data_IF_435726417642
#
_entry.id   IF_435726417642
#
_cell.length_a   1.000
_cell.length_b   1.000
_cell.length_c   1.000
_cell.angle_alpha   90.00
_cell.angle_beta   90.00
_cell.angle_gamma   90.00
#
_symmetry.space_group_name_H-M   'P 1'
#
loop_
_entity.id
_entity.type
_entity.pdbx_description
1 polymer ?
#
# COMPACT_ATOMS: atom_id res chain seq x y z
N UNK A 1 14.51 5.92 56.17
CA UNK A 1 16.18 5.39 55.69
C UNK A 1 16.11 4.64 54.73
N UNK A 2 16.53 4.29 53.47
CA UNK A 2 17.41 3.43 52.62
C UNK A 2 15.78 2.42 52.59
N UNK A 3 15.24 2.40 50.91
CA UNK A 3 16.05 2.19 49.91
C UNK A 3 16.43 0.80 49.92
N UNK A 4 15.88 0.12 49.08
CA UNK A 4 16.22 -1.57 48.09
C UNK A 4 14.83 -2.02 47.24
N UNK A 5 14.61 -2.05 45.69
CA UNK A 5 15.64 -1.86 44.54
C UNK A 5 15.99 -3.16 44.14
N UNK A 6 14.62 -3.75 43.39
CA UNK A 6 14.62 -5.17 42.88
C UNK A 6 14.38 -4.90 41.33
N UNK A 7 14.93 -4.93 40.16
CA UNK A 7 14.76 -5.27 39.29
C UNK A 7 14.53 -6.16 39.09
N UNK A 8 12.94 -6.49 37.72
CA UNK A 8 12.68 -7.90 37.27
C UNK A 8 14.07 -8.23 36.34
N UNK A 9 14.21 -9.55 36.15
CA UNK A 9 15.41 -10.46 35.31
C UNK A 9 14.86 -10.88 33.76
N UNK A 10 15.22 -10.75 32.90
CA UNK A 10 14.57 -11.19 31.41
C UNK A 10 13.81 -12.71 31.47
N UNK A 11 12.77 -13.16 31.19
CA UNK A 11 12.73 -14.14 30.86
C UNK A 11 13.35 -14.68 29.56
N UNK A 12 13.61 -16.34 29.44
CA UNK A 12 14.46 -16.74 28.56
C UNK A 12 13.25 -17.17 27.39
N UNK A 13 13.69 -16.78 25.89
CA UNK A 13 13.77 -17.16 25.18
C UNK A 13 13.04 -19.09 24.99
N UNK A 14 12.54 -19.32 24.80
CA UNK A 14 12.19 -21.06 24.36
C UNK A 14 11.79 -21.21 22.72
N UNK A 15 12.34 -21.57 21.76
CA UNK A 15 12.20 -22.26 20.56
C UNK A 15 11.46 -23.46 20.74
N UNK A 16 10.03 -23.19 20.08
CA UNK A 16 8.86 -23.88 19.85
C UNK A 16 8.86 -24.55 18.24
N UNK A 17 9.00 -25.73 18.00
CA UNK A 17 9.12 -26.41 17.44
C UNK A 17 7.96 -27.72 17.13
N UNK A 18 6.65 -26.85 16.78
CA UNK A 18 6.12 -28.84 17.09
C UNK A 18 5.23 -28.55 15.34
N UNK A 19 5.10 -29.48 14.90
CA UNK A 19 4.08 -29.73 13.37
C UNK A 19 3.08 -30.01 14.51
N UNK A 20 2.11 -30.27 13.55
CA UNK A 20 0.40 -30.32 13.87
C UNK A 20 0.31 -31.21 12.79
N UNK A 21 0.15 -32.49 12.87
CA UNK A 21 -0.20 -33.46 11.64
C UNK A 21 -1.79 -33.52 11.30
N UNK A 22 -2.68 -33.03 10.61
CA UNK A 22 -3.82 -33.61 10.88
C UNK A 22 -4.01 -34.68 9.50
N UNK A 23 -4.30 -35.56 10.32
CA UNK A 23 -4.80 -36.87 9.39
C UNK A 23 -6.02 -37.34 9.72
N UNK A 24 -6.51 -37.02 7.97
CA UNK A 24 -7.42 -38.30 7.58
C UNK A 24 -8.86 -38.26 8.31
N UNK A 25 -9.91 -38.28 7.25
CA UNK A 25 -11.01 -38.64 6.99
C UNK A 25 -11.87 -38.12 5.44
N UNK A 26 -11.75 -38.23 4.72
CA UNK A 26 -12.69 -39.73 4.21
C UNK A 26 -12.23 -39.97 2.48
N UNK A 27 -11.73 -41.08 1.97
CA UNK A 27 -11.81 -41.32 0.80
C UNK A 27 -12.99 -41.27 -0.01
N UNK A 28 -13.86 -41.10 -1.04
CA UNK A 28 -14.19 -41.55 -2.19
C UNK A 28 -13.82 -41.46 -3.49
N UNK A 29 -13.03 -42.58 -3.88
CA UNK A 29 -12.66 -43.35 -4.94
C UNK A 29 -14.53 -43.55 -5.90
N UNK A 30 -13.97 -42.20 -7.26
CA UNK A 30 -14.31 -43.38 -8.47
C UNK A 30 -13.81 -42.73 -9.54
N UNK A 31 -12.91 -43.71 -10.61
CA UNK A 31 -12.86 -44.33 -11.84
C UNK A 31 -13.01 -43.47 -12.88
N UNK A 32 -12.08 -43.77 -13.67
CA UNK A 32 -12.01 -43.28 -14.76
C UNK A 32 -13.50 -43.49 -15.85
N UNK A 33 -13.49 -42.74 -17.18
CA UNK A 33 -13.65 -42.79 -18.28
C UNK A 33 -13.27 -41.95 -18.93
N UNK A 34 -12.04 -41.78 -19.94
CA UNK A 34 -12.02 -41.53 -21.50
C UNK A 34 -12.93 -42.21 -22.16
N UNK A 35 -13.69 -41.51 -22.84
CA UNK A 35 -14.31 -42.19 -23.77
C UNK A 35 -14.60 -40.90 -25.38
N UNK A 36 -13.76 -41.39 -26.48
CA UNK A 36 -13.57 -40.23 -27.27
C UNK A 36 -15.21 -40.72 -28.17
N UNK A 37 -16.03 -39.88 -29.18
CA UNK A 37 -16.65 -40.24 -29.91
C UNK A 37 -16.63 -39.14 -31.25
N UNK A 38 -16.36 -39.27 -31.99
CA UNK A 38 -16.22 -37.68 -33.35
C UNK A 38 -17.51 -37.86 -34.07
N UNK A 39 -17.44 -36.98 -35.09
CA UNK A 39 -18.61 -36.56 -36.42
C UNK A 39 -19.48 -35.71 -35.76
N UNK A 40 -20.39 -35.27 -36.68
CA UNK A 40 -19.47 -34.38 -37.65
C UNK A 40 -20.26 -33.01 -38.42
N UNK A 41 -19.97 -32.70 -39.20
CA UNK A 41 -20.94 -31.63 -40.86
C UNK A 41 -21.02 -29.87 -39.79
N UNK A 42 -20.50 -29.20 -40.70
CA UNK A 42 -21.42 -27.78 -40.91
C UNK A 42 -20.52 -26.53 -41.20
N UNK A 43 -19.93 -26.95 -43.02
CA UNK A 43 -19.27 -25.52 -43.48
C UNK A 43 -20.14 -24.67 -44.29
N UNK A 44 -19.72 -23.60 -44.27
CA UNK A 44 -20.19 -22.37 -45.09
C UNK A 44 -19.00 -21.63 -45.55
N UNK A 45 -18.88 -21.70 -47.17
CA UNK A 45 -17.92 -20.73 -47.99
C UNK A 45 -17.68 -19.00 -47.59
N UNK A 46 -16.87 -18.08 -47.98
CA UNK A 46 -17.11 -17.07 -48.43
C UNK A 46 -15.89 -16.70 -50.13
N UNK A 47 -16.77 -16.28 -50.66
CA UNK A 47 -16.30 -15.86 -52.52
C UNK A 47 -15.66 -14.90 -52.29
N UNK A 48 -14.94 -14.85 -52.98
CA UNK A 48 -14.27 -13.90 -53.93
C UNK A 48 -14.85 -12.55 -55.07
N UNK A 49 -14.37 -11.45 -55.04
CA UNK A 49 -14.85 -10.32 -55.63
C UNK A 49 -14.47 -9.17 -55.80
N UNK A 50 -13.41 -8.50 -56.93
CA UNK A 50 -13.16 -7.60 -57.40
C UNK A 50 -13.73 -6.13 -57.62
N UNK A 51 -13.56 -5.12 -58.24
CA UNK A 51 -12.42 -4.97 -59.20
C UNK A 51 -11.59 -2.92 -59.05
N UNK A 52 -10.83 -2.76 -60.18
CA UNK A 52 -9.52 -1.92 -60.58
C UNK A 52 -10.44 -0.68 -60.16
N UNK A 53 -9.06 0.42 -60.40
CA UNK A 53 -9.22 1.52 -61.83
C UNK A 53 -8.69 2.82 -61.29
N UNK A 54 -7.44 3.51 -61.32
CA UNK A 54 -6.81 4.66 -61.94
C UNK A 54 -6.96 5.96 -61.11
N UNK A 55 -6.35 6.61 -61.14
CA UNK A 55 -4.87 7.21 -61.66
C UNK A 55 -4.34 8.32 -61.09
N UNK A 56 -3.05 8.45 -61.54
CA UNK A 56 -1.85 9.52 -61.33
C UNK A 56 -2.42 10.93 -60.67
N UNK A 57 -1.20 11.53 -60.46
CA UNK A 57 -0.08 13.11 -60.57
C UNK A 57 1.05 12.86 -59.78
N UNK A 58 1.88 13.60 -60.18
CA UNK A 58 3.15 13.92 -60.34
C UNK A 58 4.17 14.45 -59.27
N UNK A 59 5.13 13.89 -58.39
CA UNK A 59 6.55 14.37 -58.21
C UNK A 59 7.22 15.99 -58.13
N UNK A 60 8.20 16.43 -57.90
CA UNK A 60 9.67 15.17 -57.19
C UNK A 60 10.74 15.90 -56.22
N UNK A 61 11.49 15.05 -55.69
CA UNK A 61 12.91 15.57 -55.09
C UNK A 61 12.88 15.82 -54.11
N UNK A 62 14.27 15.05 -53.40
CA UNK A 62 15.34 14.47 -53.60
C UNK A 62 16.16 13.47 -52.65
N UNK A 63 17.13 13.09 -53.15
CA UNK A 63 18.06 11.52 -52.80
C UNK A 63 18.72 12.49 -51.81
N UNK A 64 19.22 11.55 -50.75
CA UNK A 64 20.69 11.11 -50.69
C UNK A 64 21.02 10.22 -49.22
N UNK A 65 22.00 9.09 -50.06
CA UNK A 65 22.44 7.56 -49.70
C UNK A 65 22.39 8.03 -48.35
N UNK A 66 22.21 6.21 -48.06
CA UNK A 66 23.22 5.25 -46.76
C UNK A 66 24.02 4.46 -47.86
N UNK A 67 25.01 3.88 -46.89
CA UNK A 67 25.64 2.35 -47.29
C UNK A 67 25.06 1.38 -45.97
N UNK A 68 24.63 0.39 -45.98
CA UNK A 68 24.87 -0.80 -45.01
C UNK A 68 26.29 -1.49 -45.90
N UNK A 69 27.02 -2.18 -45.40
CA UNK A 69 27.33 -3.59 -44.21
C UNK A 69 28.54 -3.64 -44.11
N UNK A 70 28.82 -4.16 -43.15
CA UNK A 70 30.35 -4.95 -42.61
C UNK A 70 30.24 -5.22 -40.77
N UNK A 71 29.79 -6.86 -40.80
CA UNK A 71 30.19 -7.59 -39.87
C UNK A 71 31.81 -7.91 -39.99
N UNK A 72 32.47 -7.77 -38.79
CA UNK A 72 33.62 -8.47 -38.34
C UNK A 72 33.69 -8.69 -36.97
N UNK A 73 33.72 -10.09 -37.13
CA UNK A 73 33.81 -10.99 -35.88
C UNK A 73 35.20 -10.69 -34.87
N UNK A 74 35.03 -10.07 -33.95
CA UNK A 74 36.59 -10.05 -32.91
C UNK A 74 36.79 -11.92 -32.63
N UNK A 75 37.80 -11.96 -33.14
CA UNK A 75 38.81 -13.41 -32.81
C UNK A 75 39.89 -12.50 -31.77
N UNK A 76 40.04 -12.94 -30.50
CA UNK A 76 40.81 -13.57 -29.34
C UNK A 76 42.37 -13.39 -30.30
N UNK A 77 43.26 -13.20 -29.85
CA UNK A 77 44.36 -13.67 -30.16
C UNK A 77 45.38 -12.97 -29.14
N UNK A 78 46.08 -13.83 -28.67
CA UNK A 78 47.28 -13.21 -27.63
C UNK A 78 48.56 -13.10 -28.62
N UNK A 79 49.23 -11.07 -27.87
CA UNK A 79 50.19 -11.22 -28.30
C UNK A 79 50.89 -10.30 -27.45
N UNK A 80 52.02 -10.80 -26.31
CA UNK A 80 52.63 -9.85 -25.86
C UNK A 80 53.66 -8.33 -26.22
N UNK A 81 53.04 -7.37 -26.01
CA UNK A 81 54.11 -6.13 -26.25
C UNK A 81 54.96 -5.36 -25.67
N UNK A 82 55.34 -5.70 -24.68
CA UNK A 82 56.11 -4.36 -24.24
C UNK A 82 56.60 -3.58 -24.55
N UNK A 83 56.32 -2.20 -23.94
CA UNK A 83 57.56 -0.68 -24.46
C UNK A 83 58.65 -0.71 -23.72
N UNK A 84 59.37 -0.55 -24.50
CA UNK A 84 60.82 -0.10 -24.13
C UNK A 84 60.42 1.56 -24.14
N UNK A 85 60.89 2.10 -23.21
CA UNK A 85 61.79 3.79 -22.64
C UNK A 85 61.96 4.14 -21.77
N UNK A 86 63.37 3.73 -20.89
CA UNK A 86 63.61 4.40 -19.83
C UNK A 86 63.64 5.81 -20.04
N UNK A 87 63.91 6.83 -19.10
CA UNK A 87 64.57 8.07 -19.24
C UNK A 87 63.79 9.47 -18.69
N UNK A 88 62.37 9.48 -17.55
CA UNK A 88 61.57 10.08 -16.76
C UNK A 88 61.43 9.56 -15.44
N UNK A 89 62.40 9.42 -14.41
CA UNK A 89 62.03 9.17 -12.75
C UNK A 89 63.34 9.97 -12.22
N UNK A 90 63.14 11.06 -11.92
CA UNK A 90 64.13 11.83 -10.80
C UNK A 90 63.22 13.30 -10.22
N UNK A 91 63.20 13.28 -9.19
CA UNK A 91 62.62 14.37 -8.21
C UNK A 91 61.02 14.45 -8.05
N UNK A 92 60.93 13.62 -7.09
CA UNK A 92 59.79 13.86 -6.15
C UNK A 92 59.89 12.92 -5.33
N UNK A 93 60.90 12.42 -4.38
CA UNK A 93 60.93 12.38 -2.96
C UNK A 93 60.60 13.42 -1.93
N UNK A 94 59.50 13.23 -1.27
CA UNK A 94 59.20 14.64 -0.17
C UNK A 94 57.66 14.08 -0.09
N UNK A 95 56.69 14.22 -0.74
CA UNK A 95 55.37 13.87 -0.26
C UNK A 95 55.10 12.68 0.46
N UNK A 96 55.00 12.44 1.79
CA UNK A 96 54.54 11.98 2.53
C UNK A 96 53.01 11.88 1.77
N UNK A 97 52.38 10.51 1.57
CA UNK A 97 50.85 10.29 1.01
C UNK A 97 50.58 10.36 2.29
N UNK A 98 49.96 11.13 2.85
CA UNK A 98 48.58 11.73 3.56
C UNK A 98 47.84 10.84 3.21
N UNK A 99 47.22 9.06 3.18
CA UNK A 99 45.95 8.75 3.16
C UNK A 99 45.06 9.93 3.56
N UNK A 100 44.13 10.83 2.08
CA UNK A 100 43.22 11.46 1.76
C UNK A 100 42.30 10.23 2.16
N UNK A 101 42.60 9.55 3.46
CA UNK A 101 40.63 9.13 3.71
C UNK A 101 40.39 10.25 4.56
N UNK A 102 40.56 11.62 4.36
CA UNK A 102 39.40 12.54 4.19
C UNK A 102 38.03 12.33 4.40
N UNK A 103 37.42 11.75 5.22
CA UNK A 103 36.20 12.36 5.21
C UNK A 103 35.16 12.98 3.80
N UNK A 104 34.75 11.84 2.93
CA UNK A 104 33.86 12.04 2.28
C UNK A 104 32.54 12.34 3.39
N UNK A 105 32.18 13.51 4.20
CA UNK A 105 31.11 13.50 4.74
C UNK A 105 30.15 13.51 3.15
N UNK A 106 29.18 12.03 3.36
CA UNK A 106 28.30 11.95 2.86
C UNK A 106 27.83 12.94 2.58
N UNK A 107 27.02 13.68 1.67
CA UNK A 107 26.30 14.35 1.79
C UNK A 107 25.31 14.35 2.84
N UNK A 108 24.73 14.98 3.21
CA UNK A 108 23.43 14.86 4.04
C UNK A 108 22.40 13.94 3.12
N UNK A 109 21.98 13.13 3.02
CA UNK A 109 20.90 12.64 2.26
C UNK A 109 19.42 13.89 2.50
N UNK A 110 18.79 13.79 1.11
CA UNK A 110 18.23 14.72 1.02
C UNK A 110 16.68 14.10 0.77
N UNK A 111 15.24 14.42 1.71
CA UNK A 111 14.48 14.03 2.11
C UNK A 111 13.15 15.14 1.55
N UNK A 112 12.42 14.37 0.50
CA UNK A 112 11.28 15.15 0.55
C UNK A 112 10.30 14.49 0.91
N UNK A 113 9.71 15.48 1.83
CA UNK A 113 8.59 15.37 2.33
C UNK A 113 7.18 15.88 1.65
N UNK A 114 6.27 15.01 0.80
CA UNK A 114 5.16 15.48 0.16
C UNK A 114 4.04 15.12 1.10
N UNK A 115 3.15 16.10 1.31
CA UNK A 115 1.85 16.27 2.25
C UNK A 115 1.15 17.58 1.82
N UNK A 116 -0.11 17.46 2.20
CA UNK A 116 -1.62 18.19 2.64
C UNK A 116 -2.33 17.55 0.77
N UNK A 117 -2.97 18.46 -0.16
CA UNK A 117 -3.52 17.42 -1.60
C UNK A 117 -4.56 18.11 -1.27
N UNK A 118 -5.52 17.82 -2.44
CA UNK A 118 -7.23 17.76 -2.65
C UNK A 118 -7.54 17.15 -1.50
N UNK A 119 -7.26 16.47 -0.47
CA UNK A 119 -8.61 15.98 0.28
C UNK A 119 -8.94 16.43 1.33
N UNK A 120 -10.05 16.12 2.00
CA UNK A 120 -10.63 16.72 3.79
C UNK A 120 -9.82 16.44 4.92
N UNK A 121 -8.69 15.65 4.35
CA UNK A 121 -6.79 15.09 5.54
C UNK A 121 -6.09 16.26 5.00
N UNK A 122 -6.22 17.09 4.35
CA UNK A 122 -5.34 17.79 4.27
C UNK A 122 -4.40 18.62 5.31
N UNK A 123 -5.45 18.68 6.43
CA UNK A 123 -4.61 19.22 7.64
C UNK A 123 -3.58 18.41 8.24
N UNK A 124 -4.45 17.21 8.27
CA UNK A 124 -4.10 15.83 9.59
C UNK A 124 -2.68 15.56 8.86
N UNK A 125 -2.20 15.51 7.03
CA UNK A 125 -1.47 15.87 6.47
C UNK A 125 -0.06 16.54 6.98
N UNK A 126 -0.26 17.60 6.74
CA UNK A 126 0.24 19.00 7.11
C UNK A 126 0.81 18.72 8.75
N UNK A 127 0.01 18.48 9.75
CA UNK A 127 0.61 18.28 11.53
C UNK A 127 1.28 16.99 11.17
N UNK A 128 0.93 15.80 10.28
CA UNK A 128 1.91 14.83 10.49
C UNK A 128 3.46 15.12 9.43
N UNK A 129 3.36 16.00 8.52
CA UNK A 129 4.40 16.47 7.85
C UNK A 129 5.67 17.30 8.60
N UNK A 130 4.89 17.96 10.02
CA UNK A 130 5.72 18.69 10.34
C UNK A 130 6.54 17.62 11.88
N UNK A 131 5.74 16.67 12.00
CA UNK A 131 6.34 15.43 13.02
C UNK A 131 7.16 15.14 12.17
N UNK A 132 7.69 14.59 11.29
CA UNK A 132 8.68 14.06 10.15
C UNK A 132 10.01 14.59 9.83
N UNK A 133 9.56 15.73 9.89
CA UNK A 133 10.71 17.18 9.12
C UNK A 133 11.48 17.28 10.00
N UNK A 134 10.85 17.37 11.98
CA UNK A 134 11.46 17.51 13.02
C UNK A 134 12.56 16.08 13.21
N UNK A 135 11.88 14.84 13.21
CA UNK A 135 12.52 13.62 12.75
C UNK A 135 13.80 13.57 11.80
N UNK A 136 13.15 13.95 10.83
CA UNK A 136 14.46 14.33 10.16
C UNK A 136 15.42 14.90 10.38
N UNK A 137 15.45 16.38 11.24
CA UNK A 137 16.42 17.33 11.10
C UNK A 137 16.88 16.96 12.42
N UNK A 138 16.74 15.39 13.51
CA UNK A 138 17.28 15.73 14.61
C UNK A 138 18.21 14.18 14.12
N UNK A 139 17.89 13.49 13.30
CA UNK A 139 18.97 12.89 12.53
C UNK A 139 19.92 13.29 11.29
N UNK A 140 19.94 14.39 11.09
CA UNK A 140 20.73 15.16 10.13
C UNK A 140 20.33 15.38 8.36
N UNK A 141 19.25 14.81 8.10
CA UNK A 141 18.67 15.09 6.99
C UNK A 141 18.76 16.45 6.51
N UNK A 142 18.92 15.99 5.01
CA UNK A 142 18.42 17.96 4.32
C UNK A 142 16.95 17.80 4.02
N UNK A 143 16.02 18.23 4.49
CA UNK A 143 14.57 18.21 4.39
C UNK A 143 13.81 18.72 3.95
N UNK A 144 12.40 18.75 2.87
CA UNK A 144 12.39 19.95 2.42
C UNK A 144 10.09 19.76 2.56
N UNK A 145 9.52 20.20 2.71
CA UNK A 145 8.34 19.67 2.48
C UNK A 145 7.52 20.15 1.69
N UNK A 146 6.93 19.47 0.76
CA UNK A 146 6.70 19.46 -0.61
C UNK A 146 5.20 19.65 -0.67
N UNK A 147 4.04 20.26 -1.22
CA UNK A 147 2.46 20.49 -1.16
C UNK A 147 1.88 19.45 -2.23
N UNK A 148 1.21 18.53 -2.34
CA UNK A 148 0.75 17.81 -3.07
C UNK A 148 -0.28 18.32 -3.95
N UNK A 149 -0.06 19.21 -4.85
CA UNK A 149 -0.72 20.28 -6.36
C UNK A 149 -0.29 19.99 -7.42
N UNK A 150 -0.36 20.37 -8.17
CA UNK A 150 0.05 20.33 -9.78
C UNK A 150 1.21 20.98 -10.21
N UNK A 151 2.07 21.24 -9.34
CA UNK A 151 3.53 21.58 -9.13
C UNK A 151 4.60 20.66 -8.63
N UNK A 152 3.67 19.66 -8.29
CA UNK A 152 4.53 18.26 -7.16
C UNK A 152 5.63 17.53 -7.88
N UNK A 153 5.45 17.41 -9.36
CA UNK A 153 6.77 17.04 -9.94
C UNK A 153 7.85 18.10 -10.19
N UNK A 154 7.62 19.75 -10.87
CA UNK A 154 8.70 20.37 -10.63
C UNK A 154 9.51 20.77 -9.63
N UNK A 155 8.68 20.80 -8.13
CA UNK A 155 9.39 21.11 -7.00
C UNK A 155 10.30 19.79 -6.37
N UNK A 156 9.57 19.19 -7.11
CA UNK A 156 10.78 17.33 -6.10
C UNK A 156 11.64 17.41 -7.68
N UNK A 157 11.80 17.61 -8.62
CA UNK A 157 12.81 17.99 -9.47
C UNK A 157 13.62 19.53 -9.15
N UNK A 158 13.26 19.77 -9.06
CA UNK A 158 14.01 21.28 -8.65
C UNK A 158 14.83 20.78 -7.29
N UNK A 159 13.82 20.32 -6.57
CA UNK A 159 14.46 20.08 -4.66
C UNK A 159 15.69 18.54 -5.42
N UNK A 160 15.69 18.18 -6.31
CA UNK A 160 16.35 16.54 -5.92
C UNK A 160 16.49 16.01 -5.06
N UNK A 161 15.73 15.12 -4.72
CA UNK A 161 15.56 14.25 -3.48
C UNK A 161 16.21 12.90 -3.44
N UNK A 162 16.61 12.30 -2.42
CA UNK A 162 17.38 11.12 -2.73
C UNK A 162 15.98 10.30 -2.41
N UNK A 163 15.19 10.47 -1.40
CA UNK A 163 14.04 9.71 -1.16
C UNK A 163 12.47 10.42 -0.99
N UNK A 164 11.36 10.20 -1.19
CA UNK A 164 10.42 10.93 -0.88
C UNK A 164 9.68 10.19 -0.09
N UNK A 165 9.40 10.83 0.74
CA UNK A 165 8.66 10.63 2.17
C UNK A 165 7.46 11.11 1.87
N UNK A 166 5.85 10.19 1.39
CA UNK A 166 4.41 10.45 1.13
C UNK A 166 4.10 10.30 2.24
N UNK A 167 3.49 11.53 2.68
CA UNK A 167 2.07 11.67 3.97
C UNK A 167 0.70 12.60 3.37
N UNK A 168 0.58 12.23 2.03
CA UNK A 168 -0.72 13.08 1.93
C UNK A 168 -1.72 11.82 1.92
N UNK A 169 -3.37 11.85 2.76
CA UNK A 169 -4.14 11.15 2.36
C UNK A 169 -4.98 11.73 1.69
N UNK A 170 -5.96 10.60 1.21
CA UNK A 170 -6.96 10.39 0.22
C UNK A 170 -6.43 10.17 -0.85
N UNK A 171 -7.39 10.74 -1.44
CA UNK A 171 -7.15 11.30 -3.11
C UNK A 171 -5.54 11.60 -3.84
N UNK A 172 -5.54 11.29 -4.69
CA UNK A 172 -4.20 11.49 -5.34
C UNK A 172 -2.46 10.67 -4.42
N UNK A 173 -3.02 10.94 -3.21
CA UNK A 173 -1.89 10.52 -2.18
C UNK A 173 -1.74 9.16 -2.06
N UNK A 174 -3.35 8.37 -1.92
CA UNK A 174 -2.87 6.99 -0.78
C UNK A 174 -3.37 6.15 -2.30
N UNK A 175 -3.83 6.30 -3.22
CA UNK A 175 -4.71 5.77 -4.20
C UNK A 175 -3.46 5.25 -5.54
N UNK A 176 -2.19 5.12 -5.57
CA UNK A 176 -1.49 5.12 -6.76
C UNK A 176 -0.93 6.23 -7.13
N UNK A 177 -1.67 7.40 -7.39
CA UNK A 177 -1.30 8.10 -8.38
C UNK A 177 -0.30 8.82 -8.16
N UNK A 178 0.19 9.83 -6.73
CA UNK A 178 1.68 10.21 -6.50
C UNK A 178 2.45 8.63 -6.82
N UNK A 179 1.97 7.55 -6.31
CA UNK A 179 3.16 6.85 -6.59
C UNK A 179 3.51 6.47 -7.88
N UNK A 180 2.55 6.63 -8.98
CA UNK A 180 2.71 6.41 -10.34
C UNK A 180 3.69 7.67 -10.90
N UNK A 181 3.28 8.68 -10.27
CA UNK A 181 4.41 9.96 -11.04
C UNK A 181 5.72 10.06 -10.07
N UNK A 182 5.99 9.13 -9.13
CA UNK A 182 7.20 8.94 -8.55
C UNK A 182 8.18 7.68 -9.44
N UNK A 183 7.79 6.95 -9.54
CA UNK A 183 7.92 5.74 -10.52
C UNK A 183 8.45 6.01 -12.16
N UNK A 184 7.74 7.31 -12.62
CA UNK A 184 7.72 7.62 -13.75
C UNK A 184 9.59 8.76 -13.93
N UNK A 185 9.14 9.31 -12.18
CA UNK A 185 10.39 10.47 -12.14
C UNK A 185 11.81 9.44 -11.79
N UNK A 186 11.67 8.29 -11.45
CA UNK A 186 12.34 7.17 -11.03
C UNK A 186 13.07 7.93 -9.46
N UNK A 187 12.05 8.43 -8.67
CA UNK A 187 12.35 8.61 -6.91
C UNK A 187 12.27 7.94 -6.24
N UNK A 188 12.92 7.28 -5.89
CA UNK A 188 12.72 5.97 -4.38
C UNK A 188 11.51 6.71 -3.70
N UNK A 189 10.62 6.07 -2.90
CA UNK A 189 10.05 6.83 -1.88
C UNK A 189 9.24 5.72 -0.91
N UNK A 190 8.92 5.95 0.51
CA UNK A 190 8.59 5.22 1.70
C UNK A 190 7.02 4.71 1.04
N UNK A 191 6.52 3.52 1.73
CA UNK A 191 5.47 3.07 1.19
C UNK A 191 5.30 2.37 0.54
N UNK A 192 4.53 1.95 0.42
CA UNK A 192 3.15 0.78 -0.94
C UNK A 192 3.59 1.38 -2.29
N UNK A 193 3.81 0.27 -3.13
CA UNK A 193 4.17 0.65 -4.37
C UNK A 193 2.66 0.91 -5.39
N UNK A 194 2.52 1.21 -6.48
CA UNK A 194 1.03 1.85 -7.10
C UNK A 194 -0.41 0.90 -7.03
N UNK A 195 0.25 -0.42 -7.48
CA UNK A 195 -0.71 -1.34 -7.11
C UNK A 195 -1.23 -1.88 -6.05
N UNK A 196 -0.52 -1.86 -4.95
CA UNK A 196 -0.89 -1.79 -3.38
C UNK A 196 -1.60 -1.00 -2.94
N UNK A 197 -0.92 0.06 -3.21
CA UNK A 197 -2.05 1.35 -2.76
C UNK A 197 -3.56 1.42 -3.63
N UNK A 198 -3.38 1.10 -4.71
CA UNK A 198 -4.62 1.00 -5.67
C UNK A 198 -5.72 0.21 -5.02
N UNK A 199 -4.91 -0.56 -4.35
CA UNK A 199 -6.26 -1.88 -4.33
C UNK A 199 -6.70 -1.65 -2.79
N UNK A 200 -5.92 -1.01 -2.15
CA UNK A 200 -6.10 -1.12 -0.87
C UNK A 200 -7.21 0.32 -0.68
N UNK A 201 -6.94 1.37 -1.65
CA UNK A 201 -8.01 2.80 -1.61
C UNK A 201 -9.38 2.14 -2.34
N UNK A 202 -9.17 0.91 -2.92
CA UNK A 202 -10.69 0.37 -3.18
C UNK A 202 -11.08 -1.00 -2.29
N UNK A 203 -12.10 -0.41 -1.63
CA UNK A 203 -12.26 -1.81 -0.38
C UNK A 203 -13.21 -3.12 -0.95
N UNK A 204 -13.67 -2.87 -2.21
CA UNK A 204 -14.40 -4.29 -2.85
C UNK A 204 -13.47 -4.77 -3.23
N UNK A 205 -12.35 -3.90 -3.77
CA UNK A 205 -11.40 -5.30 -4.84
C UNK A 205 -10.41 -5.85 -3.36
N UNK A 206 -10.29 -4.74 -2.13
CA UNK A 206 -9.07 -5.11 -1.09
C UNK A 206 -9.84 -6.19 -0.50
N UNK A 207 -11.35 -6.82 -0.23
CA UNK A 207 -11.99 -7.97 -0.08
C UNK A 207 -11.81 -8.88 -0.81
N UNK A 208 -12.12 -8.93 -2.21
CA UNK A 208 -11.66 -10.27 -2.71
C UNK A 208 -10.59 -10.88 -2.87
N UNK A 209 -9.25 -9.80 -2.19
CA UNK A 209 -7.92 -10.70 -1.80
C UNK A 209 -8.12 -11.46 -0.79
N UNK A 210 -8.49 -10.48 0.16
CA UNK A 210 -8.72 -11.32 1.78
C UNK A 210 -10.12 -11.76 2.13
N UNK A 211 -10.59 -12.43 1.10
CA UNK A 211 -11.57 -13.50 0.71
C UNK A 211 -10.51 -14.94 0.01
N UNK A 212 -9.49 -13.99 -0.75
CA UNK A 212 -8.99 -15.23 -1.76
C UNK A 212 -7.86 -15.55 -0.34
N UNK A 213 -7.33 -15.13 0.49
CA UNK A 213 -6.41 -15.43 1.09
C UNK A 213 -7.11 -15.85 2.63
N UNK A 214 -8.50 -15.94 2.66
CA UNK A 214 -8.53 -16.61 3.56
C UNK A 214 -8.93 -16.00 5.37
N UNK A 215 -9.34 -14.56 5.38
CA UNK A 215 -9.05 -13.37 6.08
C UNK A 215 -10.67 -13.41 6.34
N UNK A 216 -11.42 -13.32 7.48
CA UNK A 216 -12.31 -12.98 7.30
C UNK A 216 -12.80 -11.64 7.39
N UNK A 217 -14.01 -11.21 6.62
CA UNK A 217 -14.41 -10.34 5.95
C UNK A 217 -15.96 -10.34 6.35
N UNK A 218 -16.61 -8.92 6.78
CA UNK A 218 -18.05 -8.81 6.56
C UNK A 218 -18.77 -9.45 4.95
N UNK A 219 -19.65 -9.95 5.08
CA UNK A 219 -20.13 -10.19 3.54
C UNK A 219 -20.63 -8.96 3.18
N UNK A 220 -20.57 -8.69 1.63
CA UNK A 220 -20.81 -7.62 1.00
C UNK A 220 -21.71 -7.26 -0.41
N UNK A 221 -22.23 -5.97 -0.51
CA UNK A 221 -22.50 -6.03 -1.90
C UNK A 221 -22.25 -4.90 -2.57
N UNK A 222 -21.76 -4.67 -3.42
CA UNK A 222 -21.14 -3.70 -4.27
C UNK A 222 -21.71 -2.96 -5.26
N UNK A 223 -22.49 -2.01 -4.84
CA UNK A 223 -23.49 -1.35 -5.82
C UNK A 223 -22.82 -0.25 -6.96
N UNK A 224 -22.74 -0.73 -8.10
CA UNK A 224 -22.44 -0.14 -9.58
C UNK A 224 -23.24 0.69 -9.91
N UNK A 225 -22.83 1.90 -10.79
CA UNK A 225 -23.57 2.98 -10.81
C UNK A 225 -25.35 2.31 -11.85
N UNK A 226 -25.12 1.95 -12.25
CA UNK A 226 -26.63 0.81 -12.65
C UNK A 226 -27.15 0.92 -11.33
N UNK A 227 -26.97 0.00 -10.45
CA UNK A 227 -27.72 -0.04 -9.49
C UNK A 227 -27.94 0.88 -8.65
N UNK A 228 -26.95 1.71 -8.46
CA UNK A 228 -27.73 3.09 -7.51
C UNK A 228 -28.80 3.63 -8.39
N UNK A 229 -29.06 3.90 -9.72
CA UNK A 229 -29.85 4.99 -10.62
C UNK A 229 -31.20 3.18 -9.73
N UNK A 230 -30.82 2.36 -9.78
CA UNK A 230 -32.18 1.39 -9.47
C UNK A 230 -32.44 1.88 -8.12
N UNK A 231 -31.89 1.66 -6.90
CA UNK A 231 -32.26 2.41 -5.40
C UNK A 231 -33.51 3.57 -5.81
N UNK A 232 -32.82 4.51 -6.99
CA UNK A 232 -34.07 5.60 -6.47
C UNK A 232 -34.91 5.24 -7.47
N UNK A 233 -34.92 4.39 -8.49
CA UNK A 233 -36.18 4.18 -9.35
C UNK A 233 -37.17 3.13 -8.63
N UNK A 234 -37.06 2.57 -7.77
CA UNK A 234 -37.57 0.91 -7.44
C UNK A 234 -37.20 1.21 -6.11
N UNK A 235 -37.08 1.57 -5.10
CA UNK A 235 -36.51 1.44 -3.99
C UNK A 235 -37.27 0.41 -2.69
N UNK A 236 -38.13 -0.20 -2.83
CA UNK A 236 -39.08 -0.80 -2.53
C UNK A 236 -38.46 -2.37 -2.85
N UNK A 237 -38.31 -2.92 -3.70
CA UNK A 237 -37.33 -3.94 -4.26
C UNK A 237 -36.22 -3.94 -3.74
N UNK A 238 -35.23 -2.75 -4.38
CA UNK A 238 -34.12 -2.95 -3.07
C UNK A 238 -33.82 -3.05 -1.69
N UNK A 239 -35.07 -2.57 -1.26
CA UNK A 239 -34.90 -2.61 0.04
C UNK A 239 -35.17 -4.73 0.20
N UNK A 240 -36.31 -5.35 0.02
CA UNK A 240 -36.46 -6.27 -0.02
C UNK A 240 -35.18 -6.87 -0.29
N UNK A 241 -34.23 -6.94 -1.30
CA UNK A 241 -33.32 -7.40 -1.31
C UNK A 241 -31.86 -7.49 -0.24
N UNK A 242 -31.88 -6.17 -0.43
CA UNK A 242 -31.00 -5.38 0.77
C UNK A 242 -30.53 -6.71 2.34
N UNK A 243 -32.25 -6.53 2.74
CA UNK A 243 -32.46 -7.20 3.94
C UNK A 243 -32.60 -9.23 3.40
N UNK A 244 -32.85 -9.52 2.59
CA UNK A 244 -32.34 -10.72 2.13
C UNK A 244 -31.20 -11.56 2.17
N UNK A 245 -30.11 -10.41 1.59
CA UNK A 245 -28.44 -11.08 1.43
C UNK A 245 -28.04 -10.62 2.41
N UNK A 246 -28.25 -9.45 3.24
CA UNK A 246 -27.27 -8.83 3.75
C UNK A 246 -27.93 -8.81 5.76
N UNK A 247 -28.95 -8.98 5.61
CA UNK A 247 -29.68 -8.82 6.68
C UNK A 247 -30.21 -7.30 7.03
N UNK A 248 -31.26 -7.60 8.49
CA UNK A 248 -31.33 -6.36 8.98
C UNK A 248 -30.60 -5.20 9.64
N UNK A 249 -29.14 -5.38 10.03
CA UNK A 249 -28.75 -4.72 10.16
C UNK A 249 -27.40 -3.73 9.21
N UNK A 250 -26.77 -3.26 8.59
CA UNK A 250 -25.79 -2.98 7.77
C UNK A 250 -25.13 -1.81 8.15
N UNK A 251 -23.94 -1.92 6.85
CA UNK A 251 -23.03 -0.63 7.07
C UNK A 251 -23.35 0.24 5.44
N UNK A 252 -23.71 0.98 4.95
CA UNK A 252 -23.26 1.54 3.83
C UNK A 252 -22.37 2.66 3.44
N UNK A 253 -21.28 2.35 2.63
CA UNK A 253 -20.23 3.43 2.53
C UNK A 253 -19.69 3.50 1.35
N UNK A 254 -18.89 4.38 1.08
CA UNK A 254 -18.11 4.60 -0.46
C UNK A 254 -16.93 3.71 -0.93
N UNK A 255 -17.57 3.23 -1.77
CA UNK A 255 -16.05 2.06 -2.03
C UNK A 255 -14.62 2.88 -1.79
N UNK A 256 -14.63 4.05 -2.55
CA UNK A 256 -13.39 4.46 -2.14
C UNK A 256 -13.28 5.83 -1.50
N UNK A 257 -12.34 6.25 -0.89
CA UNK A 257 -12.17 7.43 0.00
C UNK A 257 -11.89 6.75 1.89
N UNK A 258 -11.63 8.18 2.26
CA UNK A 258 -11.23 7.82 4.14
C UNK A 258 -12.03 8.23 4.68
N UNK A 259 -11.43 8.03 6.09
CA UNK A 259 -12.21 8.89 7.17
C UNK A 259 -13.40 8.96 7.32
N UNK A 260 -14.03 6.99 6.96
CA UNK A 260 -15.56 7.41 7.41
C UNK A 260 -16.47 8.13 6.76
N UNK A 261 -16.17 9.22 6.02
CA UNK A 261 -16.78 10.18 4.99
C UNK A 261 -17.99 9.10 4.31
N UNK A 262 -18.95 9.83 4.16
CA UNK A 262 -20.42 9.12 3.03
C UNK A 262 -20.68 7.59 4.13
N UNK A 263 -19.90 6.93 5.44
CA UNK A 263 -20.39 5.91 5.94
C UNK A 263 -21.97 5.98 6.70
N UNK A 264 -22.62 5.38 6.37
CA UNK A 264 -23.64 5.12 7.28
C UNK A 264 -24.02 3.95 7.63
N UNK A 265 -24.22 3.76 9.43
CA UNK A 265 -25.13 2.26 9.53
C UNK A 265 -26.45 2.47 9.94
N UNK A 266 -27.13 1.31 9.58
CA UNK A 266 -28.54 1.09 9.62
C UNK A 266 -28.56 0.27 10.54
N UNK A 267 -29.31 0.37 11.69
CA UNK A 267 -29.78 -0.61 12.42
C UNK A 267 -30.78 -1.32 12.13
N UNK A 268 -31.38 -2.21 12.68
CA UNK A 268 -32.90 -2.85 13.04
C UNK A 268 -33.67 -2.34 13.13
N UNK A 269 -34.71 -2.34 12.06
CA UNK A 269 -36.21 -1.61 11.93
C UNK A 269 -35.82 -0.35 11.02
N UNK A 270 -34.38 0.09 10.24
CA UNK A 270 -34.25 1.34 8.87
C UNK A 270 -35.42 1.19 7.98
N UNK A 271 -35.92 2.74 7.85
CA UNK A 271 -36.97 2.37 6.68
C UNK A 271 -35.89 1.81 4.95
N UNK A 272 -37.15 1.71 4.15
CA UNK A 272 -36.66 1.71 2.66
C UNK A 272 -36.09 3.02 2.53
N UNK A 273 -36.44 4.31 3.07
CA UNK A 273 -36.37 5.92 2.43
C UNK A 273 -34.69 6.09 3.63
N UNK A 274 -34.48 5.08 4.94
CA UNK A 274 -33.06 5.42 5.54
C UNK A 274 -32.22 4.74 4.78
N UNK A 275 -32.37 3.79 4.13
CA UNK A 275 -31.53 2.79 3.42
C UNK A 275 -30.71 3.69 1.49
N UNK A 276 -32.13 4.05 0.85
CA UNK A 276 -31.77 5.17 0.08
C UNK A 276 -31.07 6.34 0.03
N UNK A 277 -31.56 6.73 1.13
CA UNK A 277 -30.48 8.37 2.00
C UNK A 277 -29.27 7.76 2.35
N UNK A 278 -28.74 6.30 2.48
CA UNK A 278 -27.32 6.10 2.93
C UNK A 278 -26.76 5.42 1.61
N UNK A 279 -27.59 5.16 0.82
CA UNK A 279 -27.04 5.20 -0.77
C UNK A 279 -26.51 6.29 -1.08
N UNK A 280 -27.33 7.29 -1.17
CA UNK A 280 -27.54 8.67 -1.89
C UNK A 280 -26.11 9.50 -1.04
N UNK A 281 -26.10 10.05 0.11
CA UNK A 281 -24.62 9.53 0.83
C UNK A 281 -23.15 9.42 0.50
N UNK A 282 -23.29 8.09 0.55
CA UNK A 282 -22.37 7.28 -0.01
C UNK A 282 -21.99 7.34 -1.35
N UNK A 283 -23.20 7.98 -2.20
CA UNK A 283 -22.58 8.07 -4.20
C UNK A 283 -22.25 9.67 -4.20
N UNK A 284 -22.36 10.40 -3.27
CA UNK A 284 -21.44 11.71 -3.37
C UNK A 284 -20.15 12.00 -3.15
N UNK A 285 -19.62 10.55 -2.68
CA UNK A 285 -18.08 10.41 -2.20
C UNK A 285 -17.56 9.93 -2.95
N UNK A 286 -18.34 8.40 -3.76
CA UNK A 286 -17.68 7.50 -4.40
C UNK A 286 -18.47 6.94 -5.75
N UNK A 287 -18.07 6.69 -6.92
CA UNK A 287 -18.82 6.17 -8.26
C UNK A 287 -19.51 5.07 -7.76
N UNK A 288 -19.00 4.09 -6.90
CA UNK A 288 -19.95 2.64 -6.27
C UNK A 288 -19.88 3.25 -4.28
N UNK A 289 -20.99 2.51 -4.25
CA UNK A 289 -21.33 2.07 -2.96
C UNK A 289 -21.21 1.10 -2.15
N UNK A 290 -20.65 0.83 -1.26
CA UNK A 290 -20.61 -1.11 -0.74
C UNK A 290 -21.45 -1.16 0.62
N UNK A 291 -22.23 -2.06 0.73
CA UNK A 291 -23.13 -2.45 1.48
C UNK A 291 -22.55 -3.47 2.11
N UNK A 292 -22.84 -3.85 3.63
CA UNK A 292 -22.22 -4.88 4.04
C UNK A 292 -23.04 -4.97 5.43
N UNK A 293 -22.89 -6.42 5.81
CA UNK A 293 -23.60 -6.90 7.10
C UNK A 293 -22.92 -6.20 8.55
N UNK A 294 -23.56 -5.56 9.34
CA UNK A 294 -22.99 -5.07 10.45
C UNK A 294 -22.66 -6.00 10.81
N UNK A 295 -21.16 -5.88 12.00
CA UNK A 295 -20.67 -6.61 12.32
C UNK A 295 -20.51 -5.87 14.23
N UNK A 296 -20.84 -6.51 14.98
CA UNK A 296 -21.10 -5.50 16.45
C UNK A 296 -19.56 -6.27 17.04
N UNK A 297 -18.66 -5.32 17.08
CA UNK A 297 -17.28 -5.81 18.14
C UNK A 297 -16.44 -4.30 18.43
N UNK A 298 -15.29 -4.55 19.54
CA UNK A 298 -14.86 -3.39 19.47
C UNK A 298 -13.61 -3.28 18.20
N UNK A 299 -13.24 -2.12 18.17
CA UNK A 299 -12.44 -1.63 17.15
C UNK A 299 -10.64 -2.01 17.26
N UNK A 300 -10.59 -2.23 16.60
CA UNK A 300 -8.60 -2.88 17.07
C UNK A 300 -8.22 -2.12 15.61
N UNK A 301 -6.90 -2.15 16.01
CA UNK A 301 -5.49 -1.63 14.38
C UNK A 301 -4.33 -2.49 14.95
N UNK A 302 -4.00 -2.77 14.07
CA UNK A 302 -2.60 -3.40 14.16
C UNK A 302 -1.90 -2.88 12.83
N UNK A 303 -0.75 -2.53 13.08
CA UNK A 303 0.61 -1.93 12.17
C UNK A 303 0.96 -3.13 11.91
N UNK A 304 1.52 -3.28 10.89
CA UNK A 304 3.08 -3.83 10.28
C UNK A 304 3.92 -2.79 9.59
N UNK A 305 5.08 -3.41 9.99
CA UNK A 305 6.43 -2.62 9.73
C UNK A 305 6.99 -3.58 9.04
N UNK A 306 7.74 -3.35 7.91
CA UNK A 306 9.18 -3.99 7.05
C UNK A 306 10.16 -3.26 8.04
N UNK A 307 10.85 -4.25 8.40
CA UNK A 307 12.10 -4.34 8.99
C UNK A 307 13.68 -5.48 8.08
N UNK A 308 14.33 -4.63 7.42
CA UNK A 308 15.33 -5.68 6.41
C UNK A 308 14.37 -6.74 5.74
N UNK A 309 13.33 -6.44 5.58
CA UNK A 309 12.93 -6.90 3.84
C UNK A 309 11.79 -8.02 4.72
N UNK A 310 11.86 -8.01 6.05
CA UNK A 310 10.94 -8.58 6.88
C UNK A 310 9.54 -8.34 7.38
N UNK A 311 8.59 -8.51 7.43
CA UNK A 311 7.23 -7.60 7.55
C UNK A 311 7.12 -7.95 9.07
N UNK A 312 6.77 -6.96 9.85
CA UNK A 312 6.53 -7.51 11.60
C UNK A 312 5.60 -6.95 11.92
N UNK A 313 4.60 -7.27 12.66
CA UNK A 313 3.63 -6.73 12.69
C UNK A 313 3.58 -6.47 14.46
N UNK A 314 3.04 -4.95 14.94
CA UNK A 314 3.68 -4.04 15.95
C UNK A 314 2.14 -4.62 17.30
N UNK A 315 2.51 -4.64 18.18
CA UNK A 315 1.19 -4.86 18.94
C UNK A 315 -0.30 -4.18 18.81
N UNK A 316 -1.28 -4.77 18.46
CA UNK A 316 -2.50 -4.51 18.60
C UNK A 316 -3.37 -2.97 19.40
N UNK A 317 -3.57 -2.13 18.87
CA UNK A 317 -4.03 -1.25 19.53
C UNK A 317 -5.89 -1.03 19.89
N UNK A 318 -6.31 -1.08 21.27
CA UNK A 318 -7.81 -0.89 20.99
C UNK A 318 -8.15 0.37 21.07
N UNK A 319 -8.98 0.71 19.88
CA UNK A 319 -9.67 2.08 19.69
C UNK A 319 -10.95 2.48 20.63
N UNK A 320 -10.83 3.26 21.86
CA UNK A 320 -12.22 3.37 22.12
C UNK A 320 -12.66 4.65 21.85
N UNK A 321 -14.06 4.57 21.51
CA UNK A 321 -15.00 5.56 20.95
C UNK A 321 -15.34 6.49 22.20
N UNK A 322 -15.12 8.11 22.64
CA UNK A 322 -15.52 8.64 23.34
C UNK A 322 -16.96 9.57 23.11
N UNK A 323 -17.36 9.76 21.87
CA UNK A 323 -17.95 10.55 21.19
C UNK A 323 -19.03 9.83 19.84
N UNK A 324 -19.97 8.68 20.49
CA UNK A 324 -20.79 8.58 19.25
C UNK A 324 -20.34 7.31 19.09
N UNK A 325 -21.44 6.23 19.37
CA UNK A 325 -20.56 5.04 19.54
C UNK A 325 -20.21 4.40 17.40
N UNK A 326 -19.92 5.15 17.42
CA UNK A 326 -18.50 4.54 16.42
C UNK A 326 -17.18 6.16 15.68
N UNK A 327 -16.56 5.28 15.33
CA UNK A 327 -15.48 6.14 14.84
C UNK A 327 -15.09 7.09 13.37
N UNK A 328 -15.85 8.33 13.64
CA UNK A 328 -16.13 9.29 12.37
C UNK A 328 -15.00 9.84 12.27
N UNK A 329 -15.03 10.42 11.64
CA UNK A 329 -14.05 11.60 11.33
C UNK A 329 -13.86 12.78 12.61
N UNK A 330 -14.43 13.29 13.58
CA UNK A 330 -14.40 13.93 14.06
C UNK A 330 -13.81 13.22 15.47
N UNK A 331 -14.08 11.85 15.51
CA UNK A 331 -13.76 11.27 16.54
C UNK A 331 -11.73 10.92 16.62
N UNK A 332 -11.41 10.92 15.00
CA UNK A 332 -10.22 10.71 14.44
C UNK A 332 -9.10 11.77 14.76
N UNK A 333 -9.58 13.38 14.62
CA UNK A 333 -9.16 14.36 14.34
C UNK A 333 -9.59 15.38 15.81
N UNK A 334 -10.63 15.22 16.44
CA UNK A 334 -10.38 16.26 17.71
C UNK A 334 -9.78 15.64 18.73
N UNK A 335 -8.61 16.74 19.10
CA UNK A 335 -7.89 16.26 20.55
C UNK A 335 -9.29 15.94 21.78
N UNK A 336 -9.02 14.31 21.92
CA UNK A 336 -9.64 13.82 23.18
C UNK A 336 -10.88 13.01 22.60
N UNK A 337 -11.14 12.68 21.05
CA UNK A 337 -11.72 12.66 20.45
C UNK A 337 -11.93 10.60 20.85
N UNK A 338 -10.83 10.32 20.96
CA UNK A 338 -10.70 8.79 20.95
C UNK A 338 -9.48 8.38 22.56
N UNK A 339 -9.79 7.49 22.98
CA UNK A 339 -8.69 6.66 23.97
C UNK A 339 -8.18 5.85 23.18
N UNK A 340 -6.87 5.15 23.40
CA UNK A 340 -6.21 4.28 22.33
C UNK A 340 -5.87 3.05 23.81
N UNK A 341 -5.27 1.90 23.59
CA UNK A 341 -4.89 1.14 24.74
C UNK A 341 -3.91 0.29 23.96
N UNK A 342 -2.88 0.08 23.89
CA UNK A 342 -1.64 -0.54 23.46
C UNK A 342 -0.52 -0.77 24.13
N UNK A 343 -0.73 -2.25 24.23
CA UNK A 343 -0.69 -2.95 23.50
C UNK A 343 -2.66 -3.42 24.32
N UNK A 344 -3.79 -4.08 23.06
CA UNK A 344 -4.66 -3.86 23.69
C UNK A 344 -4.66 -5.05 24.17
N UNK A 345 -5.88 -4.66 25.74
CA UNK A 345 -6.40 -5.49 27.10
C UNK A 345 -6.93 -7.23 26.64
N UNK A 346 -6.36 -7.59 25.31
CA UNK A 346 -6.61 -8.80 25.06
C UNK A 346 -6.25 -10.00 25.48
N UNK A 347 -6.48 -11.42 25.35
CA UNK A 347 -5.60 -12.50 25.88
C UNK A 347 -4.85 -12.61 24.51
N UNK A 348 -3.47 -13.37 24.81
CA UNK A 348 -2.36 -13.51 23.83
C UNK A 348 -2.59 -14.11 22.61
N UNK A 349 -3.55 -15.11 22.69
CA UNK A 349 -4.06 -16.13 21.23
C UNK A 349 -4.72 -15.03 20.43
N UNK A 350 -5.86 -14.09 21.09
CA UNK A 350 -6.45 -13.32 20.15
C UNK A 350 -5.27 -12.02 19.39
N UNK A 351 -4.61 -11.73 20.26
CA UNK A 351 -3.96 -10.71 19.80
C UNK A 351 -2.66 -11.09 18.78
N UNK A 352 -1.82 -12.51 18.92
CA UNK A 352 -1.47 -13.31 17.92
C UNK A 352 -2.53 -13.74 16.43
N UNK A 353 -3.53 -14.09 17.01
CA UNK A 353 -4.38 -13.95 15.35
C UNK A 353 -4.63 -12.80 14.62
N UNK A 354 -4.94 -11.39 15.39
CA UNK A 354 -4.65 -10.18 14.54
C UNK A 354 -3.83 -9.88 14.09
N UNK A 355 -2.70 -10.00 14.63
CA UNK A 355 -1.20 -9.88 14.36
C UNK A 355 -0.58 -10.66 12.69
N UNK A 356 -1.75 -11.89 13.20
CA UNK A 356 -1.30 -12.90 11.65
C UNK A 356 -1.76 -12.32 10.82
N UNK A 357 -2.98 -12.11 10.93
CA UNK A 357 -4.08 -11.71 10.03
C UNK A 357 -3.30 -10.59 9.43
N UNK A 358 -2.98 -9.75 10.10
CA UNK A 358 -2.42 -8.33 9.83
C UNK A 358 -1.30 -8.30 9.05
N UNK A 359 -0.57 -9.13 9.38
CA UNK A 359 0.80 -9.76 7.90
C UNK A 359 0.15 -10.45 6.66
N UNK A 360 -0.43 -11.13 6.92
CA UNK A 360 -1.69 -11.85 5.71
C UNK A 360 -1.73 -10.51 4.57
N UNK A 361 -2.91 -9.76 5.20
CA UNK A 361 -3.34 -8.63 4.58
C UNK A 361 -1.97 -7.37 4.47
N UNK A 362 -1.04 -7.17 4.57
CA UNK A 362 0.06 -6.66 4.38
C UNK A 362 0.26 -7.29 3.19
N UNK A 363 0.51 -9.06 2.94
CA UNK A 363 1.50 -9.23 2.23
C UNK A 363 0.60 -9.55 0.73
N UNK A 364 -0.86 -9.97 1.15
CA UNK A 364 -1.77 -10.68 -0.23
C UNK A 364 -2.19 -8.56 -0.96
N UNK A 365 -2.03 -7.79 -0.06
CA UNK A 365 -2.14 -6.47 -1.23
C UNK A 365 -0.84 -6.30 -2.17
N UNK A 366 0.38 -6.78 -1.47
CA UNK A 366 1.67 -6.72 -2.24
C UNK A 366 2.04 -5.19 -1.33
N UNK A 367 1.93 -5.35 -0.36
CA UNK A 367 2.39 -3.68 0.75
C UNK A 367 3.74 -4.12 1.07
N UNK A 368 4.26 -2.68 1.28
CA UNK A 368 6.21 -2.96 1.33
C UNK A 368 6.18 -1.41 2.84
N UNK A 369 7.08 -1.98 3.23
CA UNK A 369 7.55 -0.27 4.26
C UNK A 369 6.57 -0.66 5.33
N UNK A 370 5.57 -0.24 5.44
CA UNK A 370 4.53 0.39 6.56
C UNK A 370 2.69 -0.15 5.48
N UNK A 371 1.95 -0.75 6.63
CA UNK A 371 0.78 -0.78 6.17
C UNK A 371 -0.35 -0.68 7.93
N UNK A 372 -1.16 -0.37 7.93
CA UNK A 372 -1.88 -0.34 9.35
C UNK A 372 -4.13 -1.42 8.60
N UNK A 373 -3.83 -1.88 9.43
CA UNK A 373 -4.86 -2.85 9.73
C UNK A 373 -6.01 -2.89 10.24
N UNK A 374 -7.15 -2.35 9.93
CA UNK A 374 -8.12 -2.27 10.84
C UNK A 374 -8.98 -3.19 11.02
N UNK A 375 -9.70 -3.76 12.36
CA UNK A 375 -10.61 -4.74 12.95
C UNK A 375 -11.45 -4.36 13.53
N UNK A 376 -12.43 -5.34 13.53
CA UNK A 376 -13.56 -5.60 14.61
C UNK A 376 -13.80 -6.74 15.27
N UNK A 377 -13.55 -6.62 16.64
CA UNK A 377 -13.63 -7.98 17.43
C UNK A 377 -14.77 -8.13 18.35
N UNK A 378 -15.31 -9.54 18.21
CA UNK A 378 -16.67 -10.23 19.07
C UNK A 378 -16.16 -11.43 19.80
N UNK A 379 -16.17 -10.89 21.06
CA UNK A 379 -15.62 -12.13 21.77
C UNK A 379 -14.14 -12.57 21.09
N UNK A 380 -14.35 -13.90 20.55
CA UNK A 380 -12.81 -14.40 20.14
C UNK A 380 -13.06 -14.22 18.48
N UNK A 381 -14.22 -13.65 17.41
CA UNK A 381 -13.99 -14.02 16.40
C UNK A 381 -13.79 -11.95 16.08
N UNK A 382 -13.35 -12.44 14.66
CA UNK A 382 -13.12 -10.78 14.33
C UNK A 382 -13.09 -10.80 12.43
N UNK A 383 -13.28 -9.66 12.26
CA UNK A 383 -12.96 -9.47 10.96
C UNK A 383 -12.17 -8.50 10.51
N UNK A 384 -11.43 -8.05 9.41
CA UNK A 384 -10.67 -7.28 9.07
C UNK A 384 -11.69 -6.32 8.29
N UNK A 385 -11.20 -4.95 8.03
CA UNK A 385 -11.92 -4.06 7.69
C UNK A 385 -11.17 -3.66 6.29
N UNK A 386 -10.16 -2.73 6.57
CA UNK A 386 -9.63 -2.08 5.53
C UNK A 386 -7.74 -2.22 5.93
N UNK A 387 -7.26 -1.69 4.96
CA UNK A 387 -5.73 -1.84 5.22
C UNK A 387 -4.98 -0.35 5.12
N UNK A 388 -4.76 0.98 5.44
CA UNK A 388 -4.02 1.88 5.03
C UNK A 388 -2.43 1.68 4.68
N UNK A 389 -2.43 2.68 3.80
CA UNK A 389 -1.11 2.45 3.00
C UNK A 389 -0.16 3.52 3.62
N UNK A 390 -0.82 4.53 3.98
CA UNK A 390 -0.04 5.89 4.80
C UNK A 390 -0.53 6.19 5.97
N UNK A 391 -0.91 5.35 7.00
CA UNK A 391 -1.62 5.76 8.05
C UNK A 391 -0.88 6.78 8.76
N UNK A 392 -1.62 8.07 9.77
CA UNK A 392 -1.38 9.28 10.36
C UNK A 392 0.07 8.90 10.95
N UNK A 393 0.70 9.42 11.40
CA UNK A 393 2.17 10.03 11.50
C UNK A 393 2.63 11.15 12.72
N UNK A 394 1.16 11.40 13.20
CA UNK A 394 1.85 12.01 14.08
C UNK A 394 2.03 11.83 15.83
N UNK A 395 2.73 12.07 16.93
CA UNK A 395 3.45 11.32 17.71
C UNK A 395 2.72 10.32 18.66
N UNK A 396 1.25 11.15 18.55
CA UNK A 396 0.13 10.53 19.17
C UNK A 396 -1.05 9.42 18.28
N UNK A 397 -0.52 9.62 16.87
CA UNK A 397 -1.24 8.38 16.15
C UNK A 397 -0.65 7.19 16.70
N UNK A 398 -1.54 6.14 15.87
CA UNK A 398 -1.74 4.78 16.25
C UNK A 398 -0.38 4.23 15.68
N UNK A 399 -0.15 3.89 14.80
CA UNK A 399 0.88 3.80 13.65
C UNK A 399 2.13 3.85 14.88
N UNK A 400 2.98 4.70 15.30
CA UNK A 400 3.74 5.64 15.61
C UNK A 400 3.79 5.01 17.39
N UNK A 401 2.05 5.46 18.17
CA UNK A 401 2.13 4.52 19.30
C UNK A 401 2.37 3.16 19.11
N UNK A 402 2.05 2.27 18.36
CA UNK A 402 1.90 0.88 18.45
C UNK A 402 4.07 0.74 18.38
N UNK A 403 4.36 1.48 17.45
CA UNK A 403 5.66 1.28 16.83
C UNK A 403 6.78 1.59 18.24
N UNK A 404 6.56 2.63 19.44
CA UNK A 404 6.70 2.78 20.55
C UNK A 404 6.51 1.59 21.41
N UNK A 405 5.30 1.72 21.87
CA UNK A 405 4.89 0.28 22.34
C UNK A 405 6.23 -1.17 22.44
N UNK A 406 6.34 -1.55 20.77
CA UNK A 406 7.39 -2.07 20.40
C UNK A 406 8.86 -1.77 20.38
N UNK A 407 8.68 -0.39 21.39
CA UNK A 407 10.03 -0.45 21.56
C UNK A 407 11.17 0.50 20.72
N UNK A 408 10.43 1.07 19.31
CA UNK A 408 10.88 1.74 18.72
C UNK A 408 10.93 3.21 18.51
N UNK A 409 11.51 4.05 19.01
CA UNK A 409 11.47 5.12 18.63
C UNK A 409 11.07 6.04 17.73
N UNK A 410 10.24 7.10 18.04
CA UNK A 410 9.69 8.12 16.43
C UNK A 410 10.74 8.78 15.63
N UNK A 411 11.44 9.13 16.13
CA UNK A 411 12.83 9.49 15.24
C UNK A 411 13.57 8.23 14.28
N UNK A 412 13.98 7.34 15.72
CA UNK A 412 14.21 5.83 14.65
C UNK A 412 13.33 5.43 13.68
N UNK A 413 12.15 4.87 13.48
CA UNK A 413 10.85 4.84 12.83
C UNK A 413 11.12 5.21 12.04
N UNK A 414 11.07 6.69 11.60
CA UNK A 414 11.22 7.44 10.61
C UNK A 414 13.22 7.35 9.62
N UNK A 415 13.56 7.00 10.09
CA UNK A 415 15.12 6.33 10.13
C UNK A 415 15.01 5.54 9.25
N UNK A 416 13.92 4.93 9.71
CA UNK A 416 14.33 3.38 8.75
C UNK A 416 13.66 3.21 7.48
N UNK A 417 12.30 4.03 7.67
CA UNK A 417 11.85 4.01 6.75
C UNK A 417 12.53 4.83 5.81
N UNK A 418 12.96 5.67 6.01
CA UNK A 418 13.99 6.18 5.08
C UNK A 418 14.84 5.51 4.08
N UNK A 419 15.73 5.02 5.49
CA UNK A 419 16.43 4.54 4.67
C UNK A 419 16.33 3.06 4.04
N UNK A 420 15.32 2.62 4.03
CA UNK A 420 14.71 1.10 3.36
C UNK A 420 14.37 1.68 1.80
N UNK A 421 13.89 3.14 2.29
CA UNK A 421 13.86 3.76 0.55
C UNK A 421 14.71 3.86 -0.08
N UNK A 422 15.51 4.42 0.54
CA UNK A 422 16.99 4.78 -0.54
C UNK A 422 17.87 3.77 -0.02
N UNK A 423 17.41 2.43 0.07
CA UNK A 423 18.06 1.47 -0.82
C UNK A 423 17.71 0.56 -1.44
N UNK A 424 16.18 0.82 -1.99
CA UNK A 424 15.97 0.46 -3.33
C UNK A 424 16.67 1.20 -4.63
N UNK A 425 16.70 0.37 -5.60
CA UNK A 425 17.22 0.67 -6.76
C UNK A 425 16.05 1.40 -7.59
N UNK A 426 16.03 2.32 -8.23
CA UNK A 426 15.19 2.75 -9.03
C UNK A 426 14.83 2.08 -10.38
N UNK A 427 13.83 1.08 -10.84
CA UNK A 427 13.45 0.50 -12.28
C UNK A 427 14.62 0.94 -12.95
N UNK A 428 15.46 -0.22 -13.65
CA UNK A 428 16.08 0.37 -14.79
C UNK A 428 14.97 0.64 -16.12
N UNK A 429 15.13 1.76 -16.89
CA UNK A 429 14.27 1.52 -18.24
C UNK A 429 14.67 0.37 -18.62
N UNK A 430 12.95 0.04 -19.03
CA UNK A 430 12.72 -1.21 -19.59
C UNK A 430 12.32 -2.45 -18.58
N UNK A 431 12.72 -3.00 -17.44
CA UNK A 431 12.99 -3.24 -16.34
C UNK A 431 11.49 -3.58 -15.81
N UNK A 432 10.65 -4.97 -16.33
CA UNK A 432 9.14 -4.93 -15.44
C UNK A 432 9.34 -5.35 -14.63
N UNK A 433 8.73 -4.11 -13.14
CA UNK A 433 8.53 -4.22 -11.94
C UNK A 433 8.37 -5.86 -11.46
N UNK A 434 9.08 -6.54 -10.79
CA UNK A 434 8.35 -7.53 -10.30
C UNK A 434 6.91 -7.07 -9.36
N UNK A 435 6.08 -7.66 -9.68
CA UNK A 435 5.18 -7.60 -8.39
C UNK A 435 4.84 -8.20 -7.41
N UNK A 436 5.21 -8.35 -6.37
CA UNK A 436 5.80 -9.11 -5.11
C UNK A 436 5.03 -10.60 -4.94
N UNK A 437 5.44 -11.31 -4.87
CA UNK A 437 5.23 -12.83 -4.63
C UNK A 437 4.34 -13.26 -3.66
#
# INVERSE_FOLDING_TARGET
>A
MSVAGTMPMPMPVVPVSASVALRALGRRRRSRRCVGSGRAFGSFSVREGCPRGEAEHERPWGSTHRPRAGHARLLWSSGLCEPAFPWFFRAFEGVRCVRISALVRRSAMKVAVVMGGPSAEAEVSRVSARAIMGALAERGYVAEAIELNEKVAAELLSFAPDVVFPIAHGALGEDGCLQGLLEILGLPYVGSGVLASAVAADKAHTKKLYRGARLPVAEEWLLTRAELERVARDPESFYGEALSRLGPEMIVKPNTGGSAVGTTRLLRGFSKEELARAVELSSRVSEETLLETYFRGSELTCGVLERDGVPVALPPTLIHQQVSGWYDFESKYKSGGSRHECPAPFAPEILSAIQEAALTAHRVIGARDLSRTDFLLSGSEFIVLETNMLPGMTPVSLFPEAAQAFGIPFAELIDGLVRTAASRKPARPGEVPAFPS
#
